data_IF_494576571365
#
_entry.id   IF_494576571365
#
_cell.length_a   1.000
_cell.length_b   1.000
_cell.length_c   1.000
_cell.angle_alpha   90.00
_cell.angle_beta   90.00
_cell.angle_gamma   90.00
#
_symmetry.space_group_name_H-M   'P 1'
#
loop_
_entity.id
_entity.type
_entity.pdbx_description
1 polymer ?
#
# COMPACT_ATOMS: atom_id res chain seq x y z
N UNK A 1 -33.73 11.68 26.00
CA UNK A 1 -32.60 11.15 25.83
C UNK A 1 -32.17 10.09 24.93
N UNK A 2 -31.83 10.36 23.77
CA UNK A 2 -31.15 9.21 22.48
C UNK A 2 -30.45 9.67 22.27
N UNK A 3 -28.74 9.10 22.34
CA UNK A 3 -27.54 9.40 21.63
C UNK A 3 -27.64 8.82 20.51
N UNK A 4 -27.24 9.30 19.32
CA UNK A 4 -27.00 8.30 17.90
C UNK A 4 -25.90 7.56 18.38
N UNK A 5 -25.84 6.08 17.79
CA UNK A 5 -25.05 5.27 17.50
C UNK A 5 -23.77 5.58 16.80
N UNK A 6 -22.24 5.67 17.27
CA UNK A 6 -21.17 6.13 16.50
C UNK A 6 -20.78 4.91 15.50
N UNK A 7 -21.70 3.64 15.76
CA UNK A 7 -21.37 2.74 14.71
C UNK A 7 -22.33 2.07 13.74
N UNK A 8 -23.16 3.71 13.27
CA UNK A 8 -24.18 3.70 12.53
C UNK A 8 -23.37 4.03 11.48
N UNK A 9 -22.39 3.27 9.88
CA UNK A 9 -21.98 4.07 8.97
C UNK A 9 -22.67 4.75 7.97
N UNK A 10 -22.84 6.47 8.67
CA UNK A 10 -23.92 7.12 7.77
C UNK A 10 -23.93 7.02 6.09
N UNK A 11 -25.11 6.11 5.80
CA UNK A 11 -25.45 5.78 4.62
C UNK A 11 -25.80 6.99 3.17
N UNK A 12 -25.61 8.46 4.06
CA UNK A 12 -25.61 9.34 3.15
C UNK A 12 -24.37 9.79 2.99
N UNK A 13 -23.31 9.58 3.70
CA UNK A 13 -21.73 9.84 3.87
C UNK A 13 -20.97 8.82 2.49
N UNK A 14 -21.31 7.80 2.39
CA UNK A 14 -21.06 6.99 1.74
C UNK A 14 -21.81 7.63 0.07
N UNK A 15 -23.11 7.77 0.13
CA UNK A 15 -23.60 8.64 -1.20
C UNK A 15 -22.71 9.66 -1.51
N UNK A 16 -22.33 10.89 -0.90
CA UNK A 16 -21.74 11.79 -1.16
C UNK A 16 -20.31 11.94 -1.63
N UNK A 17 -19.75 10.44 -0.94
CA UNK A 17 -18.37 10.31 -1.23
C UNK A 17 -18.25 9.73 -2.69
N UNK A 18 -19.14 8.42 -3.82
CA UNK A 18 -19.64 8.00 -4.90
C UNK A 18 -19.89 9.10 -5.24
N UNK A 19 -20.52 10.22 -5.33
CA UNK A 19 -20.93 11.33 -6.26
C UNK A 19 -19.78 12.08 -6.45
N UNK A 20 -18.70 12.32 -5.21
CA UNK A 20 -17.57 13.15 -5.42
C UNK A 20 -16.37 12.03 -6.39
N UNK A 21 -16.33 10.52 -6.25
CA UNK A 21 -15.57 10.08 -6.72
C UNK A 21 -15.98 10.07 -8.51
N UNK A 22 -17.37 10.23 -8.71
CA UNK A 22 -17.80 10.05 -10.39
C UNK A 22 -17.76 11.38 -11.51
N UNK A 23 -17.07 12.51 -10.20
CA UNK A 23 -16.73 14.01 -10.88
C UNK A 23 -15.15 13.82 -11.02
N UNK A 24 -14.54 13.42 -10.26
CA UNK A 24 -13.07 13.38 -10.91
C UNK A 24 -12.49 12.30 -11.66
N UNK A 25 -13.95 11.36 -12.19
CA UNK A 25 -13.41 9.85 -13.00
C UNK A 25 -14.31 10.40 -14.23
N UNK A 26 -15.20 11.11 -14.23
CA UNK A 26 -15.47 11.92 -15.27
C UNK A 26 -14.82 13.46 -15.65
N UNK A 27 -14.31 14.03 -15.25
CA UNK A 27 -13.07 14.70 -15.59
C UNK A 27 -11.40 14.13 -15.75
N UNK A 28 -11.16 12.92 -15.07
CA UNK A 28 -10.26 12.48 -15.74
C UNK A 28 -10.47 11.68 -16.99
N UNK A 29 -11.50 11.01 -17.65
CA UNK A 29 -12.15 10.96 -19.13
C UNK A 29 -12.21 11.76 -19.55
N UNK A 30 -12.78 12.90 -19.68
CA UNK A 30 -12.57 13.89 -20.40
C UNK A 30 -11.21 14.33 -20.59
N UNK A 31 -10.37 14.77 -20.41
CA UNK A 31 -8.94 15.22 -20.29
C UNK A 31 -8.33 14.03 -21.22
N UNK A 32 -8.67 12.90 -21.14
CA UNK A 32 -7.86 11.88 -21.53
C UNK A 32 -8.57 11.41 -22.98
N UNK A 33 -9.49 11.93 -23.35
CA UNK A 33 -10.33 11.06 -24.32
C UNK A 33 -10.15 12.74 -25.22
N UNK A 34 -9.50 13.86 -25.20
CA UNK A 34 -9.42 15.13 -25.98
C UNK A 34 -8.32 14.34 -27.06
N UNK A 35 -9.16 14.60 -28.24
CA UNK A 35 -8.64 14.12 -29.43
C UNK A 35 -6.84 15.19 -29.58
N UNK A 36 -6.08 14.10 -29.90
CA UNK A 36 -4.81 14.52 -30.72
C UNK A 36 -4.85 15.83 -31.67
N UNK A 37 -4.56 17.15 -31.62
CA UNK A 37 -4.40 18.13 -32.32
C UNK A 37 -6.14 18.52 -33.01
N UNK A 38 -6.47 20.20 -32.86
CA UNK A 38 -6.39 21.10 -34.16
C UNK A 38 -6.73 22.32 -33.50
N UNK A 39 -6.10 23.41 -34.05
CA UNK A 39 -6.11 24.68 -33.50
C UNK A 39 -7.24 25.45 -33.98
N UNK A 40 -7.26 26.76 -32.91
CA UNK A 40 -8.28 27.87 -33.02
C UNK A 40 -9.07 28.56 -34.03
N UNK A 41 -10.48 28.41 -33.74
CA UNK A 41 -11.23 29.37 -34.69
C UNK A 41 -11.63 29.79 -33.79
N UNK A 42 -11.99 31.06 -33.41
CA UNK A 42 -12.78 32.64 -33.13
C UNK A 42 -14.40 32.19 -33.43
N UNK A 43 -15.41 32.52 -32.75
CA UNK A 43 -16.63 33.45 -32.49
C UNK A 43 -17.47 33.78 -31.60
N UNK A 44 -16.99 34.44 -30.82
CA UNK A 44 -17.60 35.37 -30.31
C UNK A 44 -19.15 35.44 -30.30
N UNK A 45 -19.95 35.55 -29.19
CA UNK A 45 -21.63 36.16 -28.79
C UNK A 45 -22.35 35.52 -28.26
N UNK A 46 -22.77 35.96 -26.65
CA UNK A 46 -22.71 36.84 -25.85
C UNK A 46 -23.95 37.00 -24.62
N UNK A 47 -23.36 37.26 -23.20
CA UNK A 47 -24.43 38.09 -22.61
C UNK A 47 -24.02 37.94 -21.11
N UNK A 48 -23.33 38.55 -20.54
CA UNK A 48 -22.96 38.93 -18.86
C UNK A 48 -23.97 38.34 -18.27
N UNK A 49 -23.42 38.14 -16.71
CA UNK A 49 -22.89 38.91 -15.62
C UNK A 49 -21.75 38.13 -14.65
N UNK A 50 -20.61 38.77 -14.63
CA UNK A 50 -19.81 39.28 -13.49
C UNK A 50 -20.08 38.42 -12.25
N UNK A 51 -19.02 37.73 -11.51
CA UNK A 51 -18.76 37.77 -10.20
C UNK A 51 -17.16 37.14 -10.75
N UNK A 52 -16.46 37.29 -10.42
CA UNK A 52 -14.72 37.12 -9.65
C UNK A 52 -14.29 35.87 -10.17
N UNK A 53 -13.60 35.36 -10.88
CA UNK A 53 -12.70 34.51 -11.10
C UNK A 53 -11.09 35.12 -12.10
N UNK A 54 -9.95 35.10 -11.30
CA UNK A 54 -8.77 35.48 -12.32
C UNK A 54 -8.44 34.10 -13.26
N UNK A 55 -9.15 34.43 -14.36
CA UNK A 55 -8.58 33.55 -15.60
C UNK A 55 -7.27 33.13 -15.54
N UNK A 56 -7.02 32.07 -15.74
CA UNK A 56 -5.28 31.44 -16.01
C UNK A 56 -5.01 31.96 -17.53
N UNK A 57 -4.80 33.56 -17.27
CA UNK A 57 -3.81 33.19 -18.60
C UNK A 57 -2.50 32.67 -18.88
N UNK A 58 -1.84 32.20 -20.09
CA UNK A 58 -0.68 31.24 -19.83
C UNK A 58 0.11 32.12 -19.46
N UNK A 59 -0.10 32.09 -17.72
CA UNK A 59 1.42 32.51 -16.66
C UNK A 59 2.17 31.35 -16.71
N UNK A 60 3.79 31.78 -16.58
CA UNK A 60 4.34 30.57 -16.25
C UNK A 60 4.12 29.60 -15.47
N UNK A 61 3.83 28.35 -16.02
CA UNK A 61 3.33 26.67 -15.34
C UNK A 61 3.56 26.97 -14.22
N UNK A 62 3.06 26.97 -12.82
CA UNK A 62 3.75 26.13 -11.04
C UNK A 62 4.71 25.74 -11.98
N UNK A 63 5.82 26.29 -11.29
CA UNK A 63 6.92 25.19 -11.85
C UNK A 63 7.58 24.00 -10.28
N UNK A 64 7.89 23.51 -10.07
CA UNK A 64 8.05 22.08 -9.31
C UNK A 64 8.66 23.17 -7.86
N UNK A 65 9.23 23.79 -7.69
CA UNK A 65 9.59 24.93 -6.86
C UNK A 65 8.25 25.45 -6.02
N UNK A 66 7.38 25.93 -6.86
CA UNK A 66 6.25 26.50 -5.61
C UNK A 66 5.06 24.98 -5.47
N UNK A 67 5.60 23.96 -4.90
CA UNK A 67 5.47 23.17 -4.26
C UNK A 67 5.89 22.74 -3.18
N UNK A 68 7.09 23.50 -3.14
CA UNK A 68 8.09 23.11 -2.38
C UNK A 68 8.18 23.48 -0.87
N UNK A 69 7.39 23.63 0.62
CA UNK A 69 7.63 24.76 1.27
C UNK A 69 8.72 24.51 2.22
N UNK A 70 9.60 23.43 2.19
CA UNK A 70 10.34 23.16 2.93
C UNK A 70 11.77 23.49 1.70
N UNK A 71 11.98 24.02 0.54
CA UNK A 71 13.24 24.50 0.28
C UNK A 71 14.25 23.71 -0.57
N UNK A 72 13.46 22.44 -0.59
CA UNK A 72 14.84 21.20 -0.76
C UNK A 72 15.06 21.46 -2.13
N UNK A 73 14.30 22.04 -3.12
CA UNK A 73 14.37 22.06 -4.72
C UNK A 73 15.49 22.83 -5.16
N UNK A 74 16.09 23.92 -4.58
CA UNK A 74 16.57 24.63 -4.56
C UNK A 74 18.11 23.98 -4.44
N UNK A 75 19.34 23.69 -5.14
CA UNK A 75 20.53 23.44 -4.65
C UNK A 75 21.04 24.32 -3.88
N UNK A 76 21.74 24.09 -2.48
CA UNK A 76 22.19 24.61 -1.26
C UNK A 76 23.42 25.53 -2.16
N UNK A 77 22.69 26.75 -2.08
CA UNK A 77 23.62 28.04 -2.18
C UNK A 77 24.51 28.08 -1.33
N UNK A 78 26.42 27.78 -1.17
CA UNK A 78 27.18 27.27 0.00
C UNK A 78 27.41 29.03 0.05
N UNK A 79 27.37 29.27 1.36
CA UNK A 79 27.14 31.09 1.46
C UNK A 79 29.65 30.90 1.53
N UNK A 80 29.25 32.13 0.47
CA UNK A 80 30.61 32.69 0.24
C UNK A 80 31.38 33.21 1.64
N UNK A 81 32.23 32.30 2.16
CA UNK A 81 32.76 33.05 3.18
C UNK A 81 34.09 34.17 2.86
N UNK A 82 34.23 35.43 3.36
CA UNK A 82 35.24 36.07 3.14
C UNK A 82 36.72 35.93 3.10
N UNK A 83 37.22 36.03 2.13
CA UNK A 83 38.72 36.94 1.92
C UNK A 83 39.23 35.55 2.92
N UNK A 84 40.56 34.84 2.11
CA UNK A 84 42.00 35.19 2.00
C UNK A 84 42.64 33.98 0.85
N UNK A 85 43.32 34.14 0.12
CA UNK A 85 45.30 34.07 -0.85
C UNK A 85 45.04 32.38 -0.68
N UNK A 86 45.29 31.92 -1.81
CA UNK A 86 46.03 31.51 -2.57
C UNK A 86 46.63 30.28 -1.21
N UNK A 87 46.26 28.51 -2.08
CA UNK A 87 47.50 27.66 -1.92
C UNK A 87 46.66 26.07 -2.57
N UNK A 88 47.78 25.82 -3.05
CA UNK A 88 47.37 24.54 -4.22
C UNK A 88 46.96 23.21 -2.51
N UNK A 89 46.51 22.28 -3.52
CA UNK A 89 46.42 20.85 -3.39
C UNK A 89 45.91 20.55 -1.79
N UNK A 90 44.37 20.67 -1.65
CA UNK A 90 43.89 19.62 -0.76
C UNK A 90 42.67 19.08 -1.60
N UNK A 91 42.57 17.53 -1.81
CA UNK A 91 41.38 16.87 -2.03
C UNK A 91 40.56 17.04 -0.79
N UNK A 92 39.64 17.44 -1.73
CA UNK A 92 38.28 18.55 -0.87
C UNK A 92 37.94 17.69 0.42
N UNK A 93 37.93 17.99 1.62
CA UNK A 93 37.11 17.43 2.44
C UNK A 93 35.67 17.87 3.12
N UNK A 94 34.94 17.46 2.22
CA UNK A 94 33.38 18.03 3.21
C UNK A 94 32.48 17.72 2.19
N UNK A 95 32.41 16.79 1.38
CA UNK A 95 31.46 16.44 0.23
C UNK A 95 30.85 15.73 1.05
N UNK A 96 29.45 16.43 1.93
CA UNK A 96 28.65 15.31 2.49
C UNK A 96 28.33 14.55 1.79
N UNK A 97 28.44 12.89 1.78
CA UNK A 97 28.02 12.15 1.35
C UNK A 97 26.50 12.02 0.85
N UNK A 98 26.08 12.52 -0.27
CA UNK A 98 24.41 12.96 -0.24
C UNK A 98 23.43 11.44 -0.69
N UNK A 99 22.43 11.29 -0.43
CA UNK A 99 21.81 9.99 -0.06
C UNK A 99 21.89 9.58 -1.32
N UNK A 100 22.42 10.16 -2.55
CA UNK A 100 22.63 8.96 -3.70
C UNK A 100 24.44 8.48 -4.17
N UNK A 101 25.51 9.30 -2.61
CA UNK A 101 26.57 9.16 -2.85
C UNK A 101 26.74 7.61 -1.97
N UNK A 102 26.09 6.32 -2.51
CA UNK A 102 26.86 5.14 -1.94
C UNK A 102 27.53 4.66 -2.88
N UNK A 103 28.48 4.39 -2.42
CA UNK A 103 29.99 3.34 -3.24
C UNK A 103 28.62 2.14 -3.07
N UNK A 104 29.19 1.58 -4.01
CA UNK A 104 28.79 0.12 -4.19
C UNK A 104 29.84 -0.82 -3.79
N UNK A 105 29.47 -1.26 -2.11
CA UNK A 105 30.86 -1.95 -2.05
C UNK A 105 30.49 -3.40 -2.58
N UNK A 106 31.51 -3.29 -3.31
CA UNK A 106 31.91 -5.09 -4.49
C UNK A 106 32.12 -6.43 -3.23
N UNK A 107 31.12 -5.92 -2.08
CA UNK A 107 31.72 -7.34 -1.42
C UNK A 107 30.33 -8.25 -2.54
N UNK A 108 30.82 -9.75 -2.58
CA UNK A 108 30.25 -10.68 -2.58
C UNK A 108 29.18 -11.12 -1.93
N UNK A 109 28.53 -10.80 -1.42
CA UNK A 109 27.19 -10.41 -0.41
C UNK A 109 25.81 -11.61 -1.40
N UNK A 110 26.41 -12.29 -2.55
CA UNK A 110 25.87 -13.10 -3.04
C UNK A 110 24.74 -13.85 -1.85
N UNK A 111 23.45 -13.65 -1.91
CA UNK A 111 22.31 -14.48 -1.51
C UNK A 111 22.05 -15.40 -1.63
N UNK A 112 22.33 -16.53 -0.86
CA UNK A 112 22.25 -17.90 -0.92
C UNK A 112 21.30 -18.64 -0.07
N UNK A 113 20.02 -18.24 -0.66
CA UNK A 113 19.37 -19.03 0.04
C UNK A 113 19.64 -20.48 1.12
N UNK A 114 19.51 -20.21 2.25
CA UNK A 114 19.18 -21.40 3.15
C UNK A 114 18.69 -22.38 2.52
N UNK A 115 19.07 -23.99 2.52
CA UNK A 115 18.18 -25.11 2.10
C UNK A 115 16.82 -25.50 3.03
N UNK A 116 16.06 -25.05 2.38
CA UNK A 116 14.48 -24.99 3.78
C UNK A 116 14.30 -26.08 4.26
N UNK A 117 14.36 -26.35 5.26
CA UNK A 117 13.82 -27.50 6.30
C UNK A 117 13.10 -28.25 5.94
N UNK A 118 13.53 -29.34 6.05
CA UNK A 118 12.07 -30.48 5.17
C UNK A 118 11.23 -30.57 6.16
N UNK A 119 9.95 -30.89 5.02
CA UNK A 119 8.33 -30.64 5.70
C UNK A 119 8.35 -31.98 6.31
N UNK A 120 9.46 -33.22 6.12
CA UNK A 120 9.35 -34.49 6.95
C UNK A 120 9.66 -34.27 8.53
N UNK A 121 10.16 -33.00 8.76
CA UNK A 121 9.87 -32.79 10.03
C UNK A 121 9.01 -32.46 10.96
N UNK A 122 7.67 -32.04 10.12
CA UNK A 122 6.68 -31.53 10.72
C UNK A 122 6.26 -32.21 11.55
N UNK A 123 5.47 -31.83 13.10
CA UNK A 123 5.09 -32.74 14.06
C UNK A 123 3.94 -33.29 13.97
N UNK A 124 3.50 -34.82 13.92
CA UNK A 124 2.33 -35.48 13.53
C UNK A 124 1.15 -34.70 14.14
N UNK A 125 1.25 -34.37 14.90
CA UNK A 125 0.01 -33.88 15.59
C UNK A 125 -0.93 -32.46 15.28
N UNK A 126 0.24 -31.47 14.79
CA UNK A 126 -0.38 -30.75 13.60
C UNK A 126 -0.66 -30.97 12.38
N UNK A 127 0.10 -31.95 11.64
CA UNK A 127 -0.78 -32.67 10.32
C UNK A 127 -1.88 -33.26 10.48
N UNK A 128 -1.80 -34.05 11.51
CA UNK A 128 -3.65 -34.23 12.02
C UNK A 128 -4.95 -32.93 12.03
N UNK A 129 -3.65 -32.00 12.76
CA UNK A 129 -4.85 -30.71 12.79
C UNK A 129 -5.01 -30.16 11.63
N UNK A 130 -4.49 -29.97 10.89
CA UNK A 130 -4.38 -29.92 9.63
C UNK A 130 -5.38 -30.52 8.89
N UNK A 131 -5.03 -31.93 8.92
CA UNK A 131 -6.21 -32.77 8.29
C UNK A 131 -7.79 -32.88 8.58
N UNK A 132 -7.88 -32.61 10.43
CA UNK A 132 -9.36 -32.21 11.18
C UNK A 132 -10.02 -30.72 10.27
N UNK A 133 -9.03 -29.85 10.03
CA UNK A 133 -9.11 -28.49 9.88
C UNK A 133 -10.04 -28.63 8.49
N UNK A 134 -9.15 -29.14 7.63
CA UNK A 134 -9.70 -29.23 6.00
C UNK A 134 -10.52 -30.48 5.79
N UNK A 135 -10.25 -31.38 6.30
CA UNK A 135 -10.96 -32.66 6.49
C UNK A 135 -12.49 -32.67 6.96
N UNK A 136 -12.62 -31.74 8.10
CA UNK A 136 -13.69 -31.22 8.57
C UNK A 136 -15.00 -30.94 7.70
N UNK A 137 -14.91 -29.30 7.19
CA UNK A 137 -15.69 -28.86 5.82
C UNK A 137 -16.29 -29.92 4.86
N UNK A 138 -14.58 -30.60 4.30
CA UNK A 138 -15.17 -31.74 3.12
C UNK A 138 -15.76 -32.74 3.57
N UNK A 139 -15.36 -33.68 5.00
CA UNK A 139 -16.71 -34.36 5.12
C UNK A 139 -17.38 -33.80 5.47
N UNK A 140 -18.20 -32.88 6.20
CA UNK A 140 -19.47 -32.29 5.55
C UNK A 140 -20.29 -32.37 4.48
N UNK A 141 -19.32 -31.77 3.80
CA UNK A 141 -19.82 -31.67 2.26
C UNK A 141 -20.07 -33.24 1.78
N UNK A 142 -19.30 -33.85 2.01
CA UNK A 142 -19.13 -35.42 1.54
C UNK A 142 -20.79 -36.04 2.03
N UNK A 143 -20.78 -35.82 3.64
CA UNK A 143 -21.99 -36.45 4.32
C UNK A 143 -23.08 -35.74 3.91
N UNK A 144 -23.44 -34.77 3.62
CA UNK A 144 -24.50 -33.92 2.82
C UNK A 144 -24.64 -34.43 1.38
N UNK A 145 -23.80 -35.12 0.48
CA UNK A 145 -23.69 -35.41 -0.55
C UNK A 145 -24.33 -36.83 -0.54
N UNK A 146 -23.46 -37.54 0.25
CA UNK A 146 -23.68 -38.85 -0.32
C UNK A 146 -24.40 -39.87 1.06
N UNK A 147 -24.27 -39.12 1.99
CA UNK A 147 -24.92 -39.71 3.28
C UNK A 147 -26.42 -38.36 3.66
N UNK A 148 -27.05 -38.64 3.07
CA UNK A 148 -27.74 -37.27 3.29
C UNK A 148 -29.41 -37.63 4.62
N UNK A 149 -29.28 -39.32 5.32
CA UNK A 149 -29.56 -39.69 6.48
C UNK A 149 -29.00 -39.55 7.39
N UNK A 150 -27.61 -39.53 7.53
CA UNK A 150 -26.68 -39.31 8.25
C UNK A 150 -27.02 -38.71 9.76
N UNK A 151 -27.19 -40.09 11.08
CA UNK A 151 -27.58 -39.40 12.20
C UNK A 151 -26.76 -38.26 12.73
N UNK A 152 -27.69 -37.12 13.72
CA UNK A 152 -26.81 -35.61 14.63
C UNK A 152 -26.25 -36.65 14.75
N UNK A 153 -25.77 -37.08 15.54
CA UNK A 153 -24.73 -37.29 16.45
C UNK A 153 -23.45 -37.45 15.49
N UNK A 154 -23.27 -37.91 14.42
CA UNK A 154 -22.41 -37.86 13.43
C UNK A 154 -22.00 -36.89 12.97
N UNK A 155 -22.86 -36.05 12.05
CA UNK A 155 -22.66 -34.63 12.11
C UNK A 155 -21.76 -33.78 12.93
N UNK A 156 -22.85 -33.93 14.23
CA UNK A 156 -21.96 -32.88 15.60
C UNK A 156 -20.58 -33.95 16.11
N UNK A 157 -19.77 -34.98 15.34
CA UNK A 157 -18.56 -35.62 15.37
C UNK A 157 -17.89 -34.94 14.86
N UNK A 158 -18.42 -34.62 13.62
CA UNK A 158 -17.27 -34.29 12.49
C UNK A 158 -17.28 -32.58 12.86
N UNK A 159 -18.34 -31.67 13.27
CA UNK A 159 -17.66 -30.28 13.66
C UNK A 159 -17.48 -30.32 14.70
N UNK A 160 -17.38 -31.27 15.98
CA UNK A 160 -16.14 -30.96 16.95
C UNK A 160 -15.31 -31.45 16.93
N UNK A 161 -14.44 -32.76 15.70
CA UNK A 161 -13.43 -33.18 15.52
C UNK A 161 -12.91 -31.50 14.40
N UNK A 162 -13.42 -30.84 13.94
CA UNK A 162 -13.07 -29.52 13.19
C UNK A 162 -12.94 -28.32 13.71
N UNK A 163 -13.32 -27.67 15.01
CA UNK A 163 -13.22 -26.89 16.21
C UNK A 163 -12.46 -27.35 17.01
N UNK A 164 -11.82 -28.85 17.32
CA UNK A 164 -10.80 -28.93 17.99
C UNK A 164 -9.31 -28.96 17.05
N UNK A 165 -9.51 -28.88 15.83
CA UNK A 165 -8.40 -28.83 15.25
C UNK A 165 -7.90 -27.68 14.86
N UNK A 166 -8.79 -26.94 14.76
CA UNK A 166 -8.57 -25.09 14.62
C UNK A 166 -8.21 -24.70 16.01
N UNK A 167 -8.79 -24.98 17.46
CA UNK A 167 -8.06 -24.68 18.36
C UNK A 167 -7.00 -25.12 18.68
N UNK A 168 -6.66 -26.13 18.23
CA UNK A 168 -5.48 -26.53 18.34
C UNK A 168 -4.10 -25.75 17.13
N UNK A 169 -4.88 -26.06 16.26
CA UNK A 169 -3.60 -25.23 15.49
C UNK A 169 -3.75 -23.67 15.65
N UNK A 170 -4.68 -22.86 16.36
CA UNK A 170 -4.38 -21.90 16.92
C UNK A 170 -3.57 -21.87 18.33
N UNK A 171 -3.55 -22.63 19.18
CA UNK A 171 -3.15 -23.16 20.42
C UNK A 171 -0.59 -23.13 20.08
N UNK A 172 -1.27 -23.53 18.90
CA UNK A 172 0.12 -23.89 17.68
C UNK A 172 1.39 -22.95 17.59
N UNK A 173 0.16 -21.74 17.12
CA UNK A 173 0.70 -20.41 16.81
C UNK A 173 2.05 -19.75 17.04
N UNK A 174 2.60 -19.53 16.85
CA UNK A 174 4.03 -18.86 17.60
C UNK A 174 3.68 -17.80 17.94
N UNK A 175 3.71 -17.27 19.39
CA UNK A 175 3.71 -16.11 19.66
C UNK A 175 4.67 -15.21 19.79
N UNK A 176 5.89 -15.59 19.11
CA UNK A 176 7.08 -14.66 19.28
C UNK A 176 7.38 -14.56 17.86
N UNK A 177 6.95 -12.86 17.35
CA UNK A 177 7.42 -12.26 16.54
C UNK A 177 9.40 -12.51 16.35
N UNK A 178 9.72 -12.70 15.68
CA UNK A 178 11.21 -12.78 15.25
C UNK A 178 11.42 -10.96 15.12
N UNK A 179 12.37 -10.26 15.95
CA UNK A 179 12.30 -8.72 16.02
C UNK A 179 13.81 -8.41 15.03
N UNK A 180 14.35 -9.64 14.55
CA UNK A 180 15.52 -9.17 13.29
C UNK A 180 15.02 -9.42 12.16
N UNK A 181 13.79 -9.98 12.20
CA UNK A 181 13.09 -10.04 10.63
C UNK A 181 12.29 -9.09 10.08
N UNK A 182 12.56 -7.67 9.70
CA UNK A 182 11.67 -7.18 9.78
C UNK A 182 11.50 -7.20 7.76
N UNK A 183 12.37 -8.18 7.23
CA UNK A 183 11.74 -8.13 5.80
C UNK A 183 12.82 -7.67 5.54
N UNK A 184 13.69 -6.55 5.67
CA UNK A 184 14.53 -5.84 5.00
C UNK A 184 16.03 -5.84 4.96
N UNK A 185 16.35 -6.43 4.62
CA UNK A 185 18.69 -6.64 5.01
C UNK A 185 18.66 -5.70 3.85
N UNK A 186 19.63 -4.54 4.69
CA UNK A 186 20.37 -3.97 3.98
C UNK A 186 21.48 -4.10 3.27
#
# INVERSE_FOLDING_TARGET
MNRPDPNSADQSANKDDDAVWLDLVSRLEATQSGPAGEPAEDSHEGHGVEAGHPQPGPGPGRTFKDFDPLGLSAPAQEAAPDGAATREDAETPGRSSGPRDFEVEDEDHTFIPEEPPSLAGTEPLVMLAWVGAVGGPIALLFTAMFWRSAPLTATLGIVAVFVASVIYLIMRLPQEKNEDDDGARL
#
